data_IF_580612021874
#
_entry.id   IF_580612021874
#
_cell.length_a   1.000
_cell.length_b   1.000
_cell.length_c   1.000
_cell.angle_alpha   90.00
_cell.angle_beta   90.00
_cell.angle_gamma   90.00
#
_symmetry.space_group_name_H-M   'P 1'
#
loop_
_entity.id
_entity.type
_entity.pdbx_description
1 polymer ?
#
# COMPACT_ATOMS: atom_id res chain seq x y z
N UNK A 1 -5.70 -11.86 7.29
CA UNK A 1 -4.82 -10.68 6.98
C UNK A 1 -6.16 -10.01 7.04
N UNK A 2 -5.76 -8.71 7.95
CA UNK A 2 -7.43 -7.83 7.91
C UNK A 2 -7.45 -6.99 6.75
N UNK A 3 -8.72 -6.64 6.40
CA UNK A 3 -9.58 -5.82 5.48
C UNK A 3 -8.07 -4.27 5.06
N UNK A 4 -7.69 -3.56 6.25
CA UNK A 4 -7.33 -2.36 6.13
C UNK A 4 -5.81 -2.98 6.09
N UNK A 5 -5.21 -3.74 6.77
CA UNK A 5 -3.75 -4.28 6.00
C UNK A 5 -3.60 -4.83 4.64
N UNK A 6 -4.78 -5.43 4.06
CA UNK A 6 -5.02 -5.57 2.44
C UNK A 6 -4.82 -4.49 1.93
N UNK A 7 -5.84 -3.07 2.01
CA UNK A 7 -6.12 -2.31 1.47
C UNK A 7 -4.73 -1.72 1.45
N UNK A 8 -3.80 -1.32 2.51
CA UNK A 8 -2.52 -0.55 2.59
C UNK A 8 -1.94 -1.10 1.80
N UNK A 9 -1.59 -2.83 1.84
CA UNK A 9 -0.17 -3.52 1.04
C UNK A 9 -0.58 -3.13 -0.17
N UNK A 10 -2.13 -2.95 -0.92
CA UNK A 10 -2.77 -2.46 -2.71
C UNK A 10 -1.85 -1.48 -2.27
N UNK A 11 -2.43 -0.29 -1.97
CA UNK A 11 -2.11 0.86 -2.17
C UNK A 11 -0.53 0.96 -2.03
N UNK A 12 0.66 0.50 -1.35
CA UNK A 12 1.67 0.44 -1.29
C UNK A 12 2.13 -0.40 -2.75
N UNK A 13 1.54 -0.69 -3.09
CA UNK A 13 1.77 -1.60 -4.29
C UNK A 13 1.51 -1.22 -5.75
N UNK A 14 0.67 -0.31 -5.75
CA UNK A 14 0.50 0.64 -6.90
C UNK A 14 1.29 1.99 -6.62
N UNK A 15 1.54 2.06 -5.89
CA UNK A 15 2.08 3.51 -5.42
C UNK A 15 3.85 2.87 -6.03
N UNK A 16 4.33 1.78 -5.52
CA UNK A 16 5.57 1.35 -6.09
C UNK A 16 5.94 1.04 -7.44
N UNK A 17 4.63 0.63 -8.09
CA UNK A 17 4.81 0.18 -9.40
C UNK A 17 4.29 1.18 -10.48
N UNK A 18 3.36 2.03 -9.66
CA UNK A 18 2.70 3.32 -10.65
C UNK A 18 1.36 2.54 -11.43
N UNK A 19 1.18 1.57 -11.23
CA UNK A 19 -0.53 0.65 -11.82
C UNK A 19 -0.27 -0.79 -11.12
N UNK A 20 -1.23 -1.25 -11.00
CA UNK A 20 -1.78 -2.49 -10.83
C UNK A 20 -3.10 -2.94 -11.64
N UNK A 21 -3.17 -4.35 -11.96
CA UNK A 21 -4.50 -4.74 -12.59
C UNK A 21 -5.13 -5.22 -11.21
N UNK A 22 -6.79 -5.79 -11.57
CA UNK A 22 -7.31 -6.38 -10.77
C UNK A 22 -6.80 -7.52 -10.65
N UNK A 23 -6.14 -8.23 -11.52
CA UNK A 23 -5.62 -9.78 -11.89
C UNK A 23 -4.64 -9.82 -11.42
N UNK A 24 -3.89 -9.13 -11.56
CA UNK A 24 -2.44 -8.88 -10.50
C UNK A 24 -2.71 -8.85 -8.84
N UNK A 25 -3.61 -8.00 -8.64
CA UNK A 25 -3.93 -7.99 -7.66
C UNK A 25 -3.88 -9.28 -6.54
N UNK A 26 -5.78 -9.71 -7.31
CA UNK A 26 -5.75 -11.10 -6.34
C UNK A 26 -5.29 -12.13 -6.34
N UNK A 27 -3.93 -11.92 -8.01
CA UNK A 27 -3.04 -13.45 -7.54
C UNK A 27 -2.00 -12.98 -6.09
N UNK A 28 -2.00 -11.71 -6.18
CA UNK A 28 -1.42 -11.83 -5.08
C UNK A 28 -2.00 -11.57 -3.43
N UNK A 29 -2.66 -11.54 -4.08
CA UNK A 29 -3.68 -11.50 -2.26
C UNK A 29 -4.57 -12.52 -1.89
N UNK A 30 -4.37 -13.56 -2.85
CA UNK A 30 -5.24 -14.61 -2.84
C UNK A 30 -7.23 -14.61 -2.62
N UNK A 31 -7.70 -13.29 -3.10
CA UNK A 31 -9.14 -12.60 -3.10
C UNK A 31 -9.59 -12.63 -4.49
N UNK A 32 -10.99 -13.08 -4.24
CA UNK A 32 -11.93 -12.80 -5.37
C UNK A 32 -11.58 -11.11 -6.02
N UNK A 33 -12.35 -11.22 -7.25
CA UNK A 33 -12.00 -9.98 -8.08
C UNK A 33 -12.77 -8.81 -7.24
N UNK A 34 -14.32 -9.61 -7.15
CA UNK A 34 -15.28 -8.21 -6.42
C UNK A 34 -14.85 -7.81 -5.25
N UNK A 35 -13.59 -8.36 -4.24
CA UNK A 35 -12.90 -7.94 -3.03
C UNK A 35 -11.84 -7.06 -3.64
N UNK A 36 -11.15 -7.22 -4.26
CA UNK A 36 -10.26 -6.29 -4.77
C UNK A 36 -10.91 -5.17 -5.70
N UNK A 37 -11.94 -5.31 -6.05
CA UNK A 37 -12.85 -4.21 -7.15
C UNK A 37 -13.33 -2.80 -5.42
N UNK A 38 -13.79 -4.11 -4.86
CA UNK A 38 -14.26 -2.91 -3.50
C UNK A 38 -13.15 -2.51 -2.84
N UNK A 39 -12.04 -3.00 -2.30
CA UNK A 39 -10.84 -2.23 -2.06
C UNK A 39 -10.09 -1.28 -2.57
N UNK A 40 -10.05 -1.63 -4.26
CA UNK A 40 -9.85 -0.30 -4.90
C UNK A 40 -10.70 1.19 -5.06
N UNK A 41 -12.38 0.35 -5.42
CA UNK A 41 -12.99 1.69 -4.86
C UNK A 41 -12.70 2.08 -3.91
N UNK A 42 -12.84 1.68 -2.41
CA UNK A 42 -12.28 2.60 -1.17
C UNK A 42 -11.06 3.07 -1.54
N UNK A 43 -10.12 3.03 -1.81
CA UNK A 43 -8.79 3.28 -2.09
C UNK A 43 -8.91 4.10 -2.72
N UNK A 44 -9.22 4.84 -4.39
CA UNK A 44 -9.37 5.61 -4.86
C UNK A 44 -10.42 7.09 -3.98
N UNK A 45 -10.95 6.95 -3.15
CA UNK A 45 -11.78 7.73 -2.21
C UNK A 45 -10.54 8.61 -1.57
N UNK A 46 -9.43 8.15 -1.11
CA UNK A 46 -8.33 8.50 0.07
C UNK A 46 -7.19 8.89 -1.09
N UNK A 47 -6.52 7.94 -2.37
CA UNK A 47 -5.31 8.45 -2.70
C UNK A 47 -5.57 8.66 -4.39
N UNK A 48 -4.32 9.76 -4.95
CA UNK A 48 -4.87 10.01 -6.11
C UNK A 48 -4.51 8.30 -7.09
N UNK A 49 -5.71 7.73 -7.36
CA UNK A 49 -5.54 6.33 -8.24
C UNK A 49 -6.78 6.43 -8.93
N UNK A 50 -6.70 6.36 -10.46
CA UNK A 50 -7.51 5.77 -11.44
C UNK A 50 -7.72 5.31 -12.13
N UNK A 51 -9.56 4.55 -12.49
CA UNK A 51 -9.41 3.48 -13.44
C UNK A 51 -8.44 3.30 -14.75
N UNK A 52 -7.82 2.20 -14.73
CA UNK A 52 -7.61 1.66 -15.90
C UNK A 52 -7.94 1.49 -17.19
N UNK A 53 -8.14 1.78 -18.37
CA UNK A 53 -9.42 1.28 -19.04
C UNK A 53 -8.64 0.05 -19.87
N UNK A 54 -9.10 -1.40 -20.40
CA UNK A 54 -8.97 -2.39 -21.30
C UNK A 54 -9.00 -3.62 -20.11
N UNK A 55 -8.59 -4.92 -21.20
CA UNK A 55 -8.38 -6.14 -20.38
C UNK A 55 -7.64 -6.30 -18.90
N UNK A 56 -8.07 -6.85 -17.84
CA UNK A 56 -8.12 -7.33 -16.46
C UNK A 56 -8.24 -5.84 -15.87
N UNK A 57 -8.52 -4.76 -16.53
CA UNK A 57 -8.68 -3.38 -15.11
C UNK A 57 -8.30 -3.06 -14.31
N UNK A 58 -7.70 -2.15 -13.36
CA UNK A 58 -7.37 -2.04 -12.18
C UNK A 58 -7.07 -0.14 -11.90
N UNK A 59 -6.01 0.04 -11.86
CA UNK A 59 -5.78 1.55 -11.09
C UNK A 59 -4.59 2.04 -11.35
N UNK A 60 -4.03 3.19 -11.76
CA UNK A 60 -3.23 3.95 -11.71
C UNK A 60 -2.76 4.65 -11.24
N UNK A 61 -1.63 5.05 -10.40
CA UNK A 61 -0.85 6.03 -9.32
C UNK A 61 -0.79 7.56 -10.06
N UNK A 62 -1.88 8.47 -9.57
CA UNK A 62 -1.28 9.74 -10.64
C UNK A 62 -0.95 11.31 -9.83
N UNK A 63 -0.80 10.68 -8.75
CA UNK A 63 0.34 11.41 -7.73
C UNK A 63 1.19 11.17 -7.78
N UNK A 64 2.11 12.69 -6.92
CA UNK A 64 3.49 12.47 -6.99
C UNK A 64 4.15 11.38 -6.07
N UNK A 65 4.97 10.89 -6.58
CA UNK A 65 5.94 9.73 -5.23
C UNK A 65 6.35 9.73 -4.25
N UNK A 66 5.67 9.58 -3.10
CA UNK A 66 6.09 10.26 -1.59
C UNK A 66 7.76 9.64 -1.64
N UNK A 67 8.20 10.97 -1.06
CA UNK A 67 9.71 10.50 -0.89
C UNK A 67 9.99 9.75 -0.06
N UNK A 68 9.43 9.21 1.06
CA UNK A 68 9.47 8.60 1.94
C UNK A 68 8.71 7.53 1.44
N UNK A 69 8.59 6.81 0.79
CA UNK A 69 8.31 5.82 -0.01
C UNK A 69 9.87 4.61 0.16
N UNK A 70 10.64 5.57 -0.19
CA UNK A 70 11.99 5.07 -0.31
C UNK A 70 12.64 4.20 0.99
N UNK A 71 12.23 4.97 2.20
CA UNK A 71 12.33 4.37 3.84
C UNK A 71 11.23 3.50 4.15
N UNK A 72 10.27 3.70 4.04
CA UNK A 72 9.37 3.21 4.16
C UNK A 72 9.54 1.22 3.34
N UNK A 73 9.89 1.48 2.22
CA UNK A 73 10.66 -0.05 1.64
C UNK A 73 11.73 -0.71 2.11
N UNK A 74 12.71 0.30 2.45
CA UNK A 74 13.56 0.08 2.92
C UNK A 74 13.18 -0.61 5.08
N UNK A 75 12.58 -0.07 5.34
CA UNK A 75 11.96 -0.32 7.02
C UNK A 75 11.35 -1.56 6.79
N UNK A 76 10.63 -1.78 5.62
CA UNK A 76 9.70 -2.67 5.33
C UNK A 76 10.86 -3.88 5.02
N UNK A 77 11.85 -4.24 4.60
CA UNK A 77 12.66 -5.54 3.96
C UNK A 77 13.17 -5.29 5.50
N UNK A 78 13.93 -4.43 5.96
CA UNK A 78 14.81 -4.45 7.11
C UNK A 78 13.89 -5.40 8.14
N UNK A 79 12.48 -5.00 8.28
CA UNK A 79 11.51 -5.53 9.46
C UNK A 79 11.41 -7.07 9.05
N UNK A 80 11.27 -7.05 8.10
CA UNK A 80 11.71 -8.61 7.24
C UNK A 80 12.48 -9.62 7.66
N UNK A 81 13.51 -9.10 7.54
CA UNK A 81 14.98 -9.89 7.36
C UNK A 81 15.09 -9.96 9.60
N UNK A 82 15.00 -8.95 10.05
CA UNK A 82 14.43 -9.34 11.63
C UNK A 82 13.94 -10.30 11.80
N UNK A 83 12.14 -10.05 11.53
CA UNK A 83 11.45 -11.41 11.48
C UNK A 83 12.23 -12.69 11.34
N UNK A 84 12.49 -12.66 10.12
CA UNK A 84 13.46 -13.95 9.66
C UNK A 84 14.64 -14.79 10.48
N UNK A 85 14.91 -13.28 11.47
CA UNK A 85 16.11 -13.72 12.46
C UNK A 85 15.69 -14.19 14.14
N UNK A 86 14.23 -14.18 14.06
CA UNK A 86 14.22 -14.62 15.08
C UNK A 86 13.62 -13.30 15.83
N UNK A 87 13.96 -11.88 15.41
CA UNK A 87 13.16 -10.68 16.18
C UNK A 87 14.46 -10.31 16.60
N UNK A 88 14.13 -8.97 17.34
CA UNK A 88 15.26 -8.37 18.21
C UNK A 88 14.20 -8.08 19.47
N UNK A 89 15.25 -8.22 20.89
CA UNK A 89 14.29 -7.41 22.09
C UNK A 89 13.85 -6.47 21.77
N UNK A 90 12.13 -6.26 22.90
CA UNK A 90 11.86 -4.80 22.58
C UNK A 90 11.22 -4.58 21.21
N UNK A 91 11.60 -5.30 19.69
CA UNK A 91 11.05 -4.92 18.62
C UNK A 91 9.77 -4.97 18.82
N UNK A 92 8.54 -4.40 18.04
CA UNK A 92 7.74 -3.95 17.55
C UNK A 92 7.68 -4.31 16.57
N UNK A 93 7.30 -5.18 15.92
CA UNK A 93 7.02 -5.41 14.16
C UNK A 93 5.46 -4.57 13.77
N UNK A 94 4.56 -5.20 14.33
CA UNK A 94 3.28 -3.87 14.51
C UNK A 94 3.01 -2.77 14.55
N UNK A 95 3.78 -2.61 15.38
CA UNK A 95 3.99 -0.74 15.93
C UNK A 95 4.83 0.19 14.64
N UNK A 96 5.73 -0.73 14.34
CA UNK A 96 6.54 -0.45 12.97
C UNK A 96 5.52 -0.24 11.65
N UNK A 97 5.11 -1.24 11.54
CA UNK A 97 4.46 -1.36 10.28
C UNK A 97 2.98 -0.01 10.19
N UNK A 98 2.39 0.22 11.49
CA UNK A 98 1.55 1.64 11.30
C UNK A 98 2.13 2.44 11.78
N UNK A 99 3.13 2.95 12.51
CA UNK A 99 3.98 3.99 12.17
C UNK A 99 4.19 4.20 10.80
N UNK A 100 4.80 3.35 9.84
CA UNK A 100 5.07 3.43 8.39
C UNK A 100 3.73 3.85 7.74
N UNK A 101 3.03 3.20 8.14
CA UNK A 101 1.22 3.74 7.61
C UNK A 101 0.65 4.46 7.41
N UNK A 102 0.94 5.22 8.66
CA UNK A 102 0.66 6.63 9.28
C UNK A 102 1.47 8.04 8.62
N UNK A 103 2.55 7.44 8.66
CA UNK A 103 3.78 8.22 8.00
C UNK A 103 3.35 8.45 6.07
N UNK A 104 3.32 7.52 5.75
CA UNK A 104 3.22 7.30 4.24
C UNK A 104 1.43 8.01 3.86
N UNK A 105 0.71 7.84 4.92
CA UNK A 105 -0.38 8.66 4.38
C UNK A 105 -0.48 10.20 4.34
N UNK A 106 -0.28 10.56 5.47
CA UNK A 106 0.28 12.00 5.89
C UNK A 106 1.25 12.53 4.31
N UNK A 107 2.15 11.96 4.19
CA UNK A 107 3.11 12.29 3.11
C UNK A 107 2.18 12.30 1.63
N UNK A 108 1.57 11.44 1.46
CA UNK A 108 0.68 10.92 0.51
C UNK A 108 -0.50 12.24 0.29
N UNK A 109 -1.26 12.53 1.58
CA UNK A 109 -2.54 13.51 1.58
C UNK A 109 -1.53 14.89 2.21
N UNK A 110 -0.43 15.17 1.81
CA UNK A 110 0.23 16.08 2.64
C UNK A 110 -0.34 17.62 2.26
N UNK A 111 -0.40 17.59 0.55
CA UNK A 111 -1.00 19.05 -0.15
C UNK A 111 -2.68 19.23 0.00
N UNK A 112 -2.92 18.24 0.57
CA UNK A 112 -4.40 18.51 1.08
C UNK A 112 -4.76 18.95 1.95
N UNK A 113 -3.57 18.87 3.52
CA UNK A 113 -3.83 19.45 4.89
C UNK A 113 -3.19 20.95 4.74
N UNK A 114 -3.85 21.92 4.99
CA UNK A 114 -3.37 23.34 5.14
C UNK A 114 -3.04 23.31 6.44
N UNK A 115 -1.39 23.21 6.85
CA UNK A 115 -1.51 23.58 8.05
C UNK A 115 -0.96 25.21 8.14
#
# INVERSE_FOLDING_TARGET
>A
MLVFERRFDIIVYIIRNGSATARELCALFGVADSTIRQDLNMLSQYYPITPMRGNGGGFKYCGKKPMFMKHANMLMILSENIHKMGGIVGYDELLMKDTIRILLAVETHGSQIHL
#
